data_IF_314039799430
#
_entry.id   IF_314039799430
#
_cell.length_a   1.000
_cell.length_b   1.000
_cell.length_c   1.000
_cell.angle_alpha   90.00
_cell.angle_beta   90.00
_cell.angle_gamma   90.00
#
_symmetry.space_group_name_H-M   'P 1'
#
loop_
_entity.id
_entity.type
_entity.pdbx_description
1 polymer ?
#
# COMPACT_ATOMS: atom_id res chain seq x y z
N UNK A 1 10.63 5.06 7.97
CA UNK A 1 10.58 3.74 9.22
C UNK A 1 10.34 2.41 8.50
N UNK A 2 11.42 1.62 7.91
CA UNK A 2 11.04 0.76 7.35
C UNK A 2 10.23 -0.18 8.37
N UNK A 3 8.87 -0.58 7.39
CA UNK A 3 8.00 -1.39 7.98
C UNK A 3 8.63 -2.84 7.93
N UNK A 4 8.91 -3.67 8.95
CA UNK A 4 9.49 -5.23 8.88
C UNK A 4 8.47 -5.19 8.12
N UNK A 5 8.42 -5.45 6.84
CA UNK A 5 7.60 -6.22 5.74
C UNK A 5 7.71 -7.70 6.55
N UNK A 6 8.79 -8.49 6.82
CA UNK A 6 8.77 -9.87 7.09
C UNK A 6 8.06 -10.11 8.26
N UNK A 7 7.75 -9.20 8.95
CA UNK A 7 7.46 -9.56 10.23
C UNK A 7 5.88 -9.53 10.08
N UNK A 8 5.08 -8.79 9.07
CA UNK A 8 4.13 -8.91 8.39
C UNK A 8 3.61 -9.93 7.57
N UNK A 9 4.50 -10.35 6.93
CA UNK A 9 4.54 -11.65 5.97
C UNK A 9 4.30 -12.68 6.50
N UNK A 10 5.30 -13.05 7.54
CA UNK A 10 4.95 -13.77 8.81
C UNK A 10 3.55 -14.07 9.46
N UNK A 11 3.12 -12.85 10.06
CA UNK A 11 1.99 -12.92 10.65
C UNK A 11 0.78 -13.28 9.50
N UNK A 12 0.65 -12.50 8.63
CA UNK A 12 0.15 -12.67 7.13
C UNK A 12 -0.04 -14.92 6.82
N UNK A 13 1.03 -15.29 7.12
CA UNK A 13 1.54 -16.43 6.50
C UNK A 13 0.63 -17.04 7.31
N UNK A 14 0.58 -16.89 8.88
CA UNK A 14 -0.08 -17.18 10.07
C UNK A 14 -1.54 -17.20 9.89
N UNK A 15 -2.47 -16.43 9.61
CA UNK A 15 -3.64 -16.29 9.46
C UNK A 15 -4.23 -16.80 8.41
N UNK A 16 -3.09 -17.13 7.00
CA UNK A 16 -3.64 -17.74 5.52
C UNK A 16 -3.69 -19.31 6.77
N UNK A 17 -2.43 -19.58 7.00
CA UNK A 17 -2.86 -21.30 7.37
C UNK A 17 -3.73 -21.36 8.35
N UNK A 18 -4.31 -20.42 9.39
CA UNK A 18 -5.38 -20.92 10.28
C UNK A 18 -6.70 -20.64 9.39
N UNK A 19 -6.70 -19.58 7.98
CA UNK A 19 -8.03 -20.02 7.07
C UNK A 19 -7.96 -21.50 6.25
N UNK A 20 -6.77 -21.82 6.09
CA UNK A 20 -6.44 -23.43 5.46
C UNK A 20 -7.13 -24.20 6.50
N UNK A 21 -6.53 -24.48 7.58
CA UNK A 21 -6.87 -25.86 8.68
C UNK A 21 -8.70 -25.37 8.68
N UNK A 22 -9.07 -24.29 8.81
CA UNK A 22 -10.56 -24.22 8.89
C UNK A 22 -10.80 -25.28 7.24
N UNK A 23 -11.28 -26.32 7.33
CA UNK A 23 -11.71 -27.13 6.42
C UNK A 23 -12.93 -26.57 6.18
N UNK A 24 -13.75 -26.86 4.40
CA UNK A 24 -15.41 -26.87 4.51
C UNK A 24 -16.45 -26.61 5.07
N UNK A 25 -16.61 -25.19 6.08
CA UNK A 25 -17.46 -25.54 7.22
C UNK A 25 -19.22 -25.57 6.96
N UNK A 26 -19.87 -26.76 7.55
CA UNK A 26 -20.89 -26.96 8.34
C UNK A 26 -21.36 -26.25 10.00
N UNK A 27 -21.92 -25.67 9.92
CA UNK A 27 -22.35 -25.37 11.04
C UNK A 27 -21.92 -25.42 12.92
N UNK A 28 -21.37 -25.84 12.62
CA UNK A 28 -21.32 -26.77 13.97
C UNK A 28 -20.09 -26.26 15.00
N UNK A 29 -18.91 -25.67 14.00
CA UNK A 29 -17.67 -25.05 14.93
C UNK A 29 -17.55 -23.55 14.98
N UNK A 30 -18.45 -23.07 15.65
CA UNK A 30 -18.20 -21.43 16.08
C UNK A 30 -17.59 -20.95 17.27
N UNK A 31 -16.50 -22.58 18.11
CA UNK A 31 -16.18 -22.43 19.17
C UNK A 31 -14.45 -22.82 18.74
N UNK A 32 -13.33 -22.51 17.99
CA UNK A 32 -12.40 -23.09 17.78
C UNK A 32 -11.75 -21.63 16.96
N UNK A 33 -11.52 -20.55 18.74
CA UNK A 33 -10.71 -19.63 18.30
C UNK A 33 -9.64 -19.81 19.61
N UNK A 34 -8.43 -20.50 19.48
CA UNK A 34 -7.84 -20.72 20.37
C UNK A 34 -6.40 -20.67 19.95
N UNK A 35 -5.90 -20.13 18.59
CA UNK A 35 -4.71 -20.29 18.37
C UNK A 35 -3.82 -19.07 17.92
N UNK A 36 -4.83 -17.61 17.96
CA UNK A 36 -4.52 -16.21 18.16
C UNK A 36 -5.58 -15.72 18.94
N UNK A 37 -4.98 -14.57 20.07
CA UNK A 37 -5.86 -13.84 20.67
C UNK A 37 -6.90 -13.31 20.28
N UNK A 38 -7.63 -13.77 19.71
CA UNK A 38 -8.66 -12.66 19.08
C UNK A 38 -9.98 -13.63 19.19
N UNK A 39 -11.03 -13.21 19.81
CA UNK A 39 -12.41 -13.67 20.39
C UNK A 39 -13.53 -14.14 19.36
N UNK A 40 -13.60 -12.89 18.63
CA UNK A 40 -14.49 -12.72 17.81
C UNK A 40 -14.16 -13.02 16.31
N UNK A 41 -15.42 -13.70 15.37
CA UNK A 41 -14.70 -14.18 13.84
C UNK A 41 -14.50 -12.40 12.95
N UNK A 42 -15.09 -11.28 14.05
CA UNK A 42 -15.20 -10.14 13.14
C UNK A 42 -13.45 -9.48 13.18
N UNK A 43 -12.96 -9.49 14.78
CA UNK A 43 -11.49 -9.13 15.26
C UNK A 43 -10.47 -9.82 14.16
N UNK A 44 -10.50 -10.96 13.61
CA UNK A 44 -10.00 -12.08 13.18
C UNK A 44 -10.24 -11.05 11.31
N UNK A 45 -11.08 -11.12 11.11
CA UNK A 45 -10.96 -9.97 9.63
C UNK A 45 -10.95 -8.57 9.77
N UNK A 46 -10.90 -8.20 10.58
CA UNK A 46 -10.35 -6.72 10.75
C UNK A 46 -8.84 -6.46 10.60
N UNK A 47 -8.22 -7.36 11.51
CA UNK A 47 -6.87 -7.49 11.77
C UNK A 47 -6.44 -8.07 10.35
N UNK A 48 -7.09 -9.21 9.79
CA UNK A 48 -6.03 -9.51 9.04
C UNK A 48 -6.44 -8.60 7.37
N UNK A 49 -7.36 -7.78 7.27
CA UNK A 49 -7.84 -6.61 5.92
C UNK A 49 -6.84 -5.86 6.16
N UNK A 50 -6.37 -5.07 7.56
CA UNK A 50 -5.47 -4.47 8.31
C UNK A 50 -4.20 -4.54 7.73
N UNK A 51 -3.50 -5.86 8.03
CA UNK A 51 -2.41 -6.07 7.86
C UNK A 51 -2.36 -6.37 5.90
N UNK A 52 -3.25 -6.50 5.11
CA UNK A 52 -3.15 -6.10 3.77
C UNK A 52 -3.22 -4.82 3.42
N UNK A 53 -3.77 -3.90 3.78
CA UNK A 53 -3.63 -2.34 3.43
C UNK A 53 -2.59 -2.13 4.18
N UNK A 54 -1.72 -2.55 4.88
CA UNK A 54 -0.52 -1.85 5.52
C UNK A 54 0.55 -2.44 4.85
N UNK A 55 0.67 -3.54 4.22
CA UNK A 55 1.46 -4.39 2.74
C UNK A 55 1.30 -3.31 1.46
N UNK A 56 -0.17 -2.98 1.21
CA UNK A 56 -0.39 -2.36 0.18
C UNK A 56 -1.01 -3.09 -1.01
N UNK A 57 -1.01 -4.77 -0.82
CA UNK A 57 -1.65 -5.49 -1.44
C UNK A 57 -3.04 -5.44 -1.58
N UNK A 58 -3.78 -4.25 -1.87
CA UNK A 58 -5.41 -3.96 -2.28
C UNK A 58 -5.80 -4.99 -3.18
N UNK A 59 -5.36 -6.05 -3.97
CA UNK A 59 -6.09 -7.02 -4.70
C UNK A 59 -5.97 -8.25 -3.81
N UNK A 60 -5.28 -8.74 -3.11
CA UNK A 60 -5.62 -9.76 -1.99
C UNK A 60 -6.38 -9.04 -0.91
N UNK A 61 -6.65 -8.08 -0.46
CA UNK A 61 -7.37 -7.46 1.03
C UNK A 61 -8.83 -7.97 -0.32
N UNK A 62 -9.25 -7.36 -1.87
CA UNK A 62 -10.16 -7.53 -2.36
C UNK A 62 -10.69 -8.47 -2.42
N UNK A 63 -9.91 -10.15 -2.82
CA UNK A 63 -10.33 -11.43 -2.63
C UNK A 63 -10.74 -11.89 -1.02
N UNK A 64 -9.89 -11.10 -0.03
CA UNK A 64 -10.52 -11.53 1.46
C UNK A 64 -12.02 -10.84 1.09
N UNK A 65 -12.18 -9.72 1.02
CA UNK A 65 -13.46 -8.94 1.45
C UNK A 65 -14.69 -9.97 0.50
N UNK A 66 -14.41 -10.33 -0.32
CA UNK A 66 -15.33 -11.34 -1.28
C UNK A 66 -15.93 -12.24 -0.32
N UNK A 67 -14.71 -13.13 0.37
CA UNK A 67 -15.08 -14.34 1.03
C UNK A 67 -15.90 -14.00 2.27
N UNK A 68 -15.70 -13.05 3.00
CA UNK A 68 -16.19 -12.68 4.39
C UNK A 68 -18.01 -12.69 4.19
N UNK A 69 -18.24 -13.76 4.79
CA UNK A 69 -19.61 -13.75 5.09
C UNK A 69 -20.36 -12.29 5.37
N UNK A 70 -21.65 -12.25 5.18
CA UNK A 70 -22.86 -10.98 5.04
C UNK A 70 -23.14 -10.50 6.46
N UNK A 71 -22.90 -11.97 7.34
CA UNK A 71 -23.22 -11.68 8.62
C UNK A 71 -22.03 -11.06 9.54
N UNK A 72 -21.05 -10.98 9.24
CA UNK A 72 -19.78 -10.22 9.78
C UNK A 72 -19.89 -9.35 9.14
N UNK A 73 -20.05 -8.80 8.03
CA UNK A 73 -19.99 -7.24 7.48
C UNK A 73 -20.84 -6.51 7.84
N UNK A 74 -22.15 -6.92 8.09
CA UNK A 74 -23.09 -5.92 9.07
C UNK A 74 -23.15 -5.89 9.98
N UNK A 75 -22.40 -6.54 11.14
CA UNK A 75 -22.36 -6.61 12.54
C UNK A 75 -20.59 -5.49 12.69
N UNK A 76 -20.80 -4.79 11.59
CA UNK A 76 -19.09 -4.41 11.88
C UNK A 76 -18.93 -3.13 11.26
N UNK A 77 -19.22 -1.94 11.71
CA UNK A 77 -19.22 -0.47 11.34
C UNK A 77 -17.49 -0.46 11.12
N UNK A 78 -16.46 -0.75 11.76
CA UNK A 78 -15.11 -0.68 11.41
C UNK A 78 -14.69 -1.71 10.25
N UNK A 79 -15.29 -2.95 9.96
CA UNK A 79 -14.61 -3.27 8.92
C UNK A 79 -15.43 -2.82 7.45
N UNK A 80 -16.47 -2.20 7.56
CA UNK A 80 -16.86 -1.45 6.68
C UNK A 80 -16.35 0.01 6.06
N UNK A 81 -15.49 0.55 7.33
CA UNK A 81 -15.19 1.97 6.89
C UNK A 81 -13.49 1.59 6.11
N UNK A 82 -13.48 0.46 6.90
CA UNK A 82 -12.19 0.09 6.40
C UNK A 82 -12.02 -0.75 4.87
N UNK A 83 -13.00 -1.49 4.10
CA UNK A 83 -13.04 -1.66 2.83
C UNK A 83 -13.46 -0.25 2.10
N UNK A 84 -14.07 0.41 2.58
CA UNK A 84 -13.92 2.34 1.58
C UNK A 84 -13.01 2.50 1.59
N UNK A 85 -11.99 2.65 2.51
CA UNK A 85 -10.82 3.20 2.47
C UNK A 85 -9.87 2.21 1.63
N UNK A 86 -9.94 0.65 1.24
CA UNK A 86 -9.55 0.10 0.51
C UNK A 86 -10.17 0.32 -0.88
N UNK A 87 -11.17 0.45 -0.76
CA UNK A 87 -11.84 1.21 -2.20
C UNK A 87 -11.59 2.28 -2.86
N UNK A 88 -11.17 2.83 -2.37
CA UNK A 88 -10.80 4.51 -2.60
C UNK A 88 -9.28 4.46 -3.04
N UNK A 89 -8.20 3.24 -2.48
CA UNK A 89 -6.99 3.44 -2.56
C UNK A 89 -7.08 2.50 -4.41
N UNK A 90 -7.69 1.84 -4.47
CA UNK A 90 -8.22 0.44 -5.78
C UNK A 90 -8.26 1.38 -6.75
N UNK A 91 -9.41 2.68 -6.63
CA UNK A 91 -9.95 3.43 -7.48
C UNK A 91 -8.20 4.56 -7.65
N UNK A 92 -7.12 4.57 -6.79
CA UNK A 92 -6.22 5.36 -6.96
C UNK A 92 -6.67 6.69 -7.08
N UNK A 93 -7.84 7.18 -6.13
CA UNK A 93 -8.40 8.43 -5.76
C UNK A 93 -8.15 8.87 -4.57
N UNK A 94 -6.69 9.31 -4.30
CA UNK A 94 -5.67 9.97 -3.41
C UNK A 94 -6.32 11.00 -2.90
N UNK A 95 -7.08 11.89 -3.35
CA UNK A 95 -8.05 12.86 -2.76
C UNK A 95 -9.25 12.28 -1.68
N UNK A 96 -10.17 11.72 -2.15
CA UNK A 96 -10.74 11.20 -1.80
C UNK A 96 -10.64 10.40 -0.58
N UNK A 97 -9.51 9.26 -0.69
CA UNK A 97 -9.37 8.71 0.22
C UNK A 97 -8.39 9.44 1.37
N UNK A 98 -7.79 10.61 1.40
CA UNK A 98 -7.22 11.18 2.37
C UNK A 98 -8.02 12.10 3.32
N UNK A 99 -9.50 12.61 2.70
CA UNK A 99 -10.82 13.16 2.79
C UNK A 99 -11.35 11.99 3.91
N UNK A 100 -11.64 11.31 3.70
CA UNK A 100 -12.38 10.18 4.01
C UNK A 100 -11.91 9.55 5.41
N UNK A 101 -10.35 9.33 5.22
CA UNK A 101 -9.25 9.06 6.70
C UNK A 101 -9.04 9.89 7.56
N UNK A 102 -8.88 11.87 7.10
CA UNK A 102 -9.20 12.65 8.01
C UNK A 102 -10.35 12.47 8.76
N UNK A 103 -11.44 12.53 8.03
CA UNK A 103 -12.72 12.03 8.99
C UNK A 103 -12.61 10.91 10.20
N UNK A 104 -12.41 10.04 9.73
CA UNK A 104 -12.15 8.76 10.20
C UNK A 104 -11.18 9.19 11.90
N UNK A 105 -9.76 9.86 11.19
CA UNK A 105 -9.11 9.69 12.34
C UNK A 105 -9.64 10.95 13.52
N UNK A 106 -10.52 11.77 12.78
CA UNK A 106 -11.14 12.77 14.07
C UNK A 106 -12.37 12.39 14.45
N UNK A 107 -12.98 10.70 14.57
CA UNK A 107 -14.01 10.37 14.91
C UNK A 107 -13.20 9.58 16.04
N UNK A 108 -13.81 9.90 17.83
CA UNK A 108 -13.42 9.46 18.61
C UNK A 108 -13.71 8.24 18.88
N UNK A 109 -14.95 7.33 17.95
CA UNK A 109 -15.95 5.95 18.16
C UNK A 109 -14.90 5.13 17.86
N UNK A 110 -13.93 5.79 17.39
CA UNK A 110 -13.03 4.12 16.43
C UNK A 110 -11.87 3.87 17.47
N UNK A 111 -11.76 3.06 17.48
CA UNK A 111 -10.30 2.27 18.85
C UNK A 111 -8.96 3.13 18.43
N UNK A 112 -8.45 3.55 19.43
CA UNK A 112 -6.92 3.75 19.08
C UNK A 112 -5.74 3.14 18.01
N UNK A 113 -6.23 1.59 18.28
CA UNK A 113 -5.31 0.42 17.34
C UNK A 113 -5.46 1.09 16.16
N UNK A 114 -6.53 1.10 15.40
CA UNK A 114 -7.42 0.82 14.32
C UNK A 114 -6.75 2.47 13.99
N UNK A 115 -6.68 4.02 14.67
CA UNK A 115 -6.51 5.35 14.09
C UNK A 115 -5.02 5.39 14.11
N UNK A 116 -4.44 4.30 14.74
CA UNK A 116 -2.65 4.42 14.67
C UNK A 116 -2.65 3.62 13.27
N UNK A 117 -2.89 2.57 12.90
CA UNK A 117 -2.88 1.81 11.85
C UNK A 117 -3.61 2.41 10.51
N UNK A 118 -4.50 3.30 10.62
CA UNK A 118 -4.99 3.96 9.72
C UNK A 118 -4.11 5.43 9.53
N UNK A 119 -3.53 6.03 10.53
CA UNK A 119 -2.02 7.04 10.15
C UNK A 119 -0.81 6.08 9.55
N UNK A 120 -0.44 5.17 10.08
CA UNK A 120 0.27 4.64 8.89
C UNK A 120 0.66 4.18 7.90
N UNK A 121 -0.99 3.88 7.48
CA UNK A 121 -0.88 3.78 6.31
C UNK A 121 -1.34 5.06 5.13
N UNK A 122 -1.78 6.27 5.97
CA UNK A 122 -1.73 7.29 5.69
C UNK A 122 -0.60 8.01 5.29
N UNK A 123 0.41 7.70 5.90
CA UNK A 123 1.78 8.24 5.69
C UNK A 123 2.37 7.31 4.50
N UNK A 124 2.22 6.03 4.61
CA UNK A 124 2.95 5.11 3.36
C UNK A 124 2.31 6.02 2.56
N UNK A 125 1.32 6.28 2.02
CA UNK A 125 0.41 6.66 0.84
C UNK A 125 0.86 7.92 0.55
N UNK A 126 0.86 9.18 1.58
CA UNK A 126 1.71 10.27 1.56
C UNK A 126 2.78 10.04 0.94
N UNK A 127 3.52 9.38 1.44
CA UNK A 127 4.94 9.05 1.17
C UNK A 127 5.34 8.23 -0.74
N UNK A 128 4.27 6.95 -0.67
CA UNK A 128 4.15 6.81 -2.28
C UNK A 128 3.68 7.85 -3.39
N UNK A 129 2.96 8.60 -2.84
CA UNK A 129 2.53 10.17 -3.86
C UNK A 129 3.18 11.08 -3.98
N UNK A 130 4.44 11.20 -3.14
CA UNK A 130 5.33 12.26 -3.36
C UNK A 130 6.09 11.20 -4.10
N UNK A 131 6.37 10.31 -4.05
CA UNK A 131 7.61 9.71 -4.62
C UNK A 131 6.82 9.61 -5.91
N UNK A 132 5.63 9.28 -6.54
CA UNK A 132 5.07 9.32 -7.71
C UNK A 132 5.33 10.64 -8.18
N UNK A 133 4.97 11.87 -7.78
CA UNK A 133 5.17 12.91 -8.46
C UNK A 133 6.18 13.57 -8.63
N UNK A 134 7.45 12.74 -7.79
CA UNK A 134 9.07 12.86 -8.17
C UNK A 134 9.21 12.24 -9.40
N UNK A 135 9.11 11.04 -9.43
CA UNK A 135 9.08 10.26 -10.69
C UNK A 135 8.28 10.48 -12.10
N UNK A 136 7.20 11.38 -12.42
CA UNK A 136 5.98 11.33 -13.03
C UNK A 136 6.22 12.80 -13.10
N UNK A 137 6.68 13.61 -12.70
CA UNK A 137 6.67 14.91 -13.06
C UNK A 137 7.88 16.19 -12.67
N UNK A 138 8.58 16.76 -14.15
CA UNK A 138 9.88 17.44 -13.87
C UNK A 138 9.26 18.90 -12.82
N UNK A 139 7.79 18.84 -12.95
CA UNK A 139 7.06 20.43 -12.77
C UNK A 139 5.89 20.40 -12.27
N UNK A 140 5.58 20.47 -11.43
CA UNK A 140 3.75 20.34 -10.77
C UNK A 140 3.59 21.79 -9.72
N UNK A 141 2.05 22.20 -9.99
CA UNK A 141 1.54 23.38 -9.07
C UNK A 141 1.26 23.16 -7.80
N UNK A 142 1.86 23.65 -6.87
CA UNK A 142 1.60 23.65 -5.48
C UNK A 142 -0.02 23.49 -5.45
N UNK A 143 -0.87 24.21 -5.74
CA UNK A 143 -2.40 23.70 -5.41
C UNK A 143 -2.76 22.20 -6.07
N UNK A 144 -2.17 21.85 -6.92
CA UNK A 144 -2.09 20.19 -7.38
C UNK A 144 -1.85 19.44 -5.84
N UNK A 145 -0.56 19.61 -5.76
CA UNK A 145 -0.17 18.78 -4.37
C UNK A 145 -0.77 18.84 -3.34
N UNK A 146 -1.57 19.89 -2.90
CA UNK A 146 -2.21 20.74 -1.43
C UNK A 146 -3.52 19.57 -1.97
N UNK A 147 -4.33 19.62 -3.25
CA UNK A 147 -5.31 19.24 -3.48
C UNK A 147 -4.98 17.71 -3.57
N UNK A 148 -4.01 17.11 -4.03
CA UNK A 148 -3.75 15.61 -3.91
C UNK A 148 -3.27 14.76 -2.50
N UNK A 149 -2.66 15.28 -1.83
CA UNK A 149 -2.06 15.09 -0.35
C UNK A 149 -3.79 15.62 0.38
N UNK A 150 -4.55 16.57 0.36
CA UNK A 150 -5.22 16.97 0.91
C UNK A 150 -4.58 17.67 2.39
N UNK A 151 -3.26 18.31 2.14
CA UNK A 151 -2.89 18.71 3.29
C UNK A 151 -3.13 20.44 3.25
N UNK A 152 -2.42 21.67 3.92
CA UNK A 152 -2.70 22.89 3.88
C UNK A 152 -1.02 22.73 2.91
N UNK A 153 -0.91 23.87 1.96
CA UNK A 153 0.58 24.95 1.38
C UNK A 153 1.72 24.93 1.84
N UNK A 154 1.33 25.54 3.51
CA UNK A 154 2.54 25.32 4.25
C UNK A 154 3.00 24.41 4.46
N UNK A 155 2.53 22.56 4.90
CA UNK A 155 3.03 21.65 5.32
C UNK A 155 3.24 20.70 3.78
N UNK A 156 2.24 21.41 2.90
CA UNK A 156 3.07 20.09 1.33
C UNK A 156 4.18 20.68 1.30
N UNK A 157 4.51 22.35 0.79
CA UNK A 157 6.22 22.77 0.44
C UNK A 157 6.93 22.25 1.62
N UNK A 158 7.02 22.16 2.86
CA UNK A 158 7.93 21.68 3.72
C UNK A 158 8.30 20.08 3.40
N UNK A 159 6.89 19.40 3.21
CA UNK A 159 6.85 17.95 2.40
C UNK A 159 7.92 17.63 1.52
N UNK A 160 7.83 18.59 0.26
CA UNK A 160 8.51 18.78 -1.01
C UNK A 160 9.79 18.98 -1.20
N UNK A 161 10.34 20.30 -0.30
CA UNK A 161 11.59 20.42 -0.04
C UNK A 161 12.04 19.50 0.39
N UNK A 162 11.52 18.65 1.93
CA UNK A 162 12.56 17.74 2.43
C UNK A 162 13.11 16.47 1.28
N UNK A 163 12.02 16.52 0.07
CA UNK A 163 12.68 15.45 -0.99
C UNK A 163 13.25 16.00 -2.21
N UNK A 164 13.76 17.59 -2.23
CA UNK A 164 15.13 18.10 -3.51
C UNK A 164 13.67 18.50 -3.84
N UNK A 165 12.81 18.87 -4.00
CA UNK A 165 11.92 19.78 -5.01
C UNK A 165 11.88 21.24 -4.25
N UNK A 166 12.40 22.34 -5.34
CA UNK A 166 12.87 24.03 -5.55
C UNK A 166 11.56 25.14 -5.80
N UNK A 167 11.30 25.33 -5.26
CA UNK A 167 10.43 26.50 -5.81
C UNK A 167 10.94 27.45 -7.11
N UNK A 168 10.15 27.69 -7.73
CA UNK A 168 9.78 28.48 -9.12
C UNK A 168 9.99 30.11 -8.44
N UNK A 169 11.05 30.88 -9.54
CA UNK A 169 10.57 32.18 -8.92
C UNK A 169 9.43 33.00 -9.00
N UNK A 170 8.56 32.46 -9.97
CA UNK A 170 7.40 32.77 -10.23
C UNK A 170 6.32 32.38 -8.85
N UNK A 171 6.64 31.54 -7.80
CA UNK A 171 6.31 31.04 -7.04
C UNK A 171 5.07 30.19 -6.79
N UNK A 172 4.12 29.51 -8.30
CA UNK A 172 3.37 28.99 -8.39
C UNK A 172 3.50 27.30 -8.31
N UNK A 173 4.93 27.35 -8.77
CA UNK A 173 5.23 25.94 -9.50
C UNK A 173 6.32 25.62 -8.76
N UNK A 174 6.38 23.98 -8.26
CA UNK A 174 7.71 23.50 -7.74
C UNK A 174 8.23 22.91 -9.15
N UNK A 175 9.86 22.87 -8.80
CA UNK A 175 10.64 22.40 -9.85
C UNK A 175 11.11 20.69 -8.96
N UNK A 176 11.51 19.87 -9.45
CA UNK A 176 12.00 18.46 -8.99
C UNK A 176 13.45 18.78 -9.40
N UNK A 177 14.55 18.39 -8.56
CA UNK A 177 16.09 18.91 -8.82
C UNK A 177 16.25 17.74 -10.38
N UNK A 178 15.69 16.59 -9.97
CA UNK A 178 15.90 15.54 -11.25
C UNK A 178 15.11 15.06 -12.22
N UNK A 179 15.54 15.13 -13.32
CA UNK A 179 14.38 15.31 -14.64
C UNK A 179 13.68 13.70 -14.06
N UNK A 180 13.02 13.61 -14.28
CA UNK A 180 12.37 12.36 -14.44
C UNK A 180 12.43 11.30 -15.84
N UNK A 181 13.20 12.56 -17.13
CA UNK A 181 13.36 11.49 -17.71
C UNK A 181 15.39 10.93 -17.70
N UNK A 182 15.38 11.80 -16.69
CA UNK A 182 16.91 11.21 -16.54
C UNK A 182 16.78 9.90 -15.60
N UNK A 183 15.97 9.42 -14.88
CA UNK A 183 16.20 8.64 -14.10
C UNK A 183 15.80 7.41 -15.19
N UNK A 184 15.08 7.60 -16.18
CA UNK A 184 15.13 6.35 -16.80
C UNK A 184 16.17 6.27 -17.97
N UNK A 185 17.45 7.48 -18.12
CA UNK A 185 18.20 7.27 -18.64
C UNK A 185 19.59 6.69 -18.14
N UNK A 186 19.36 5.17 -16.75
CA UNK A 186 20.34 4.96 -16.43
C UNK A 186 19.74 3.34 -16.26
N UNK A 187 20.37 2.69 -17.21
CA UNK A 187 21.31 1.71 -17.04
C UNK A 187 21.86 1.45 -18.89
N UNK A 188 22.63 2.44 -19.71
CA UNK A 188 23.15 1.88 -20.84
C UNK A 188 24.46 1.12 -20.15
N UNK A 189 24.86 1.55 -18.91
CA UNK A 189 25.66 0.51 -17.95
C UNK A 189 24.96 -0.40 -17.27
N UNK A 190 24.33 -1.07 -18.39
CA UNK A 190 23.78 -2.48 -17.97
C UNK A 190 25.30 -2.84 -18.99
N UNK A 191 26.22 -3.14 -18.72
CA UNK A 191 27.18 -3.88 -18.89
C UNK A 191 26.17 -5.37 -18.24
N UNK A 192 24.97 -5.80 -19.35
CA UNK A 192 25.03 -6.90 -19.07
C UNK A 192 26.17 -8.07 -18.69
N UNK A 193 26.43 -8.41 -18.03
CA UNK A 193 27.82 -8.89 -17.61
C UNK A 193 28.27 -9.80 -18.77
N UNK A 194 28.97 -9.58 -18.69
CA UNK A 194 29.42 -9.64 -20.54
C UNK A 194 29.48 -11.76 -20.11
N UNK A 195 30.04 -12.10 -19.33
CA UNK A 195 30.10 -13.35 -18.63
C UNK A 195 27.91 -14.13 -18.83
N UNK A 196 27.31 -13.34 -18.50
CA UNK A 196 25.73 -13.77 -18.39
C UNK A 196 25.47 -13.78 -19.85
N UNK A 197 26.20 -13.02 -20.63
CA UNK A 197 26.03 -13.26 -22.01
C UNK A 197 26.14 -13.89 -22.97
N UNK A 198 27.64 -14.07 -22.41
CA UNK A 198 28.67 -15.56 -23.04
C UNK A 198 28.20 -16.99 -22.58
N UNK A 199 27.86 -16.83 -21.31
CA UNK A 199 26.86 -18.44 -20.69
C UNK A 199 25.25 -18.62 -21.54
N UNK A 200 24.73 -17.32 -21.63
CA UNK A 200 23.27 -17.69 -22.47
C UNK A 200 23.33 -18.04 -24.36
N UNK A 201 24.97 -17.51 -24.94
CA UNK A 201 25.40 -17.80 -25.77
C UNK A 201 25.87 -19.09 -25.98
N UNK A 202 26.60 -19.74 -25.32
CA UNK A 202 27.41 -21.33 -24.95
C UNK A 202 25.68 -22.03 -24.53
N UNK A 203 24.88 -21.65 -24.09
CA UNK A 203 23.70 -22.30 -24.05
C UNK A 203 22.82 -22.50 -25.48
N UNK A 204 22.52 -21.58 -26.12
CA UNK A 204 22.20 -21.19 -27.11
C UNK A 204 22.70 -22.61 -28.45
N UNK A 205 24.08 -22.24 -28.36
CA UNK A 205 25.08 -22.80 -29.36
C UNK A 205 24.89 -24.34 -29.04
N UNK A 206 24.90 -25.21 -27.56
CA UNK A 206 24.79 -26.33 -27.01
C UNK A 206 23.53 -26.72 -27.85
N UNK A 207 22.03 -26.12 -27.81
CA UNK A 207 20.99 -25.85 -27.81
C UNK A 207 21.28 -26.61 -29.32
N UNK A 208 21.44 -25.88 -30.14
CA UNK A 208 21.55 -25.88 -31.68
C UNK A 208 22.68 -27.39 -32.31
N UNK A 209 23.24 -27.47 -31.71
CA UNK A 209 24.68 -28.38 -31.59
C UNK A 209 23.57 -29.95 -31.56
N UNK A 210 23.05 -30.01 -30.49
CA UNK A 210 22.41 -31.22 -30.18
C UNK A 210 20.73 -31.60 -30.83
N UNK A 211 20.57 -30.99 -31.97
CA UNK A 211 19.20 -30.64 -32.93
C UNK A 211 19.81 -30.65 -34.39
#
# INVERSE_FOLDING_TARGET
>A
MSIDTTAIDQQLAELELCELSRGPRTQAEKLQFSNASLSTPEEYYIQFLSLYTLKGDFLNAKLLWQRIPLDVKESSDILSTLWDLIRFLIKRDLPAFFHFAGGVLNDQNYPGSFRYLLRQVCDNQKLHAINLLGDAYSCVTMSFVCDLLNVPESEATSLMFSRGWKSCPEGKFLLHSVDPLQKVCVDESQQTNNDDIMSKLADFMCFIENH
#
